data_IF_875575974835
#
_entry.id   IF_875575974835
#
_cell.length_a   1.000
_cell.length_b   1.000
_cell.length_c   1.000
_cell.angle_alpha   90.00
_cell.angle_beta   90.00
_cell.angle_gamma   90.00
#
_symmetry.space_group_name_H-M   'P 1'
#
loop_
_entity.id
_entity.type
_entity.pdbx_description
1 polymer ?
#
# COMPACT_ATOMS: atom_id res chain seq x y z
N UNK A 1 -5.25 4.52 -44.24
CA UNK A 1 -4.75 4.82 -43.49
C UNK A 1 -4.49 4.00 -42.06
N UNK A 2 -3.57 4.39 -41.65
CA UNK A 2 -3.24 3.29 -40.45
C UNK A 2 -4.13 3.18 -39.16
N UNK A 3 -4.17 1.98 -38.86
CA UNK A 3 -5.07 2.16 -37.41
C UNK A 3 -3.41 2.08 -36.15
N UNK A 4 -4.14 2.79 -35.11
CA UNK A 4 -2.71 2.94 -33.69
C UNK A 4 -2.46 1.50 -33.48
N UNK A 5 -1.04 1.23 -33.58
CA UNK A 5 -0.64 -0.12 -32.49
C UNK A 5 -0.18 0.18 -31.35
N UNK A 6 -1.58 0.22 -30.68
CA UNK A 6 -1.26 0.40 -29.17
C UNK A 6 -1.87 -1.15 -28.58
N UNK A 7 -0.22 -1.59 -28.37
CA UNK A 7 0.05 -2.60 -28.08
C UNK A 7 1.48 -3.40 -27.86
N UNK A 8 2.77 -3.06 -27.22
CA UNK A 8 4.06 -3.19 -26.88
C UNK A 8 3.58 -4.33 -25.50
N UNK A 9 3.65 -5.90 -26.33
CA UNK A 9 3.14 -6.63 -25.39
C UNK A 9 4.86 -6.95 -24.70
N UNK A 10 5.68 -6.23 -23.94
CA UNK A 10 6.50 -6.45 -22.96
C UNK A 10 6.43 -8.08 -22.48
N UNK A 11 7.11 -9.14 -22.03
CA UNK A 11 7.59 -10.30 -21.88
C UNK A 11 7.07 -10.61 -20.27
N UNK A 12 6.49 -11.96 -20.43
CA UNK A 12 5.77 -12.73 -19.04
C UNK A 12 6.73 -12.61 -18.05
N UNK A 13 6.80 -11.24 -17.71
CA UNK A 13 7.07 -10.91 -15.88
C UNK A 13 5.97 -11.41 -15.39
N UNK A 14 5.65 -11.85 -13.98
CA UNK A 14 4.78 -12.54 -12.84
C UNK A 14 4.50 -10.82 -12.82
N UNK A 15 3.02 -10.11 -12.07
CA UNK A 15 3.17 -9.58 -11.60
C UNK A 15 3.96 -9.53 -9.89
N UNK A 16 4.33 -8.17 -9.66
CA UNK A 16 5.16 -7.86 -8.43
C UNK A 16 4.75 -7.98 -7.38
N UNK A 17 4.51 -8.50 -6.06
CA UNK A 17 3.79 -8.70 -4.82
C UNK A 17 4.36 -7.44 -4.16
N UNK A 18 3.06 -6.86 -3.92
CA UNK A 18 3.38 -5.98 -2.90
C UNK A 18 3.83 -6.03 -1.65
N UNK A 19 3.93 -7.06 -1.03
CA UNK A 19 4.95 -7.75 0.12
C UNK A 19 5.84 -7.83 -0.18
N UNK A 20 6.78 -7.70 -1.54
CA UNK A 20 7.57 -7.93 -1.65
C UNK A 20 8.53 -6.71 -2.04
N UNK A 21 8.03 -5.16 -1.94
CA UNK A 21 8.63 -4.05 -1.46
C UNK A 21 8.37 -3.91 -0.15
N UNK A 22 9.31 -2.91 0.08
CA UNK A 22 9.84 -1.92 1.53
C UNK A 22 8.72 -1.08 1.35
N UNK A 23 8.74 -0.15 0.59
CA UNK A 23 7.45 1.04 0.75
C UNK A 23 6.00 0.55 0.59
N UNK A 24 5.35 -0.73 0.88
CA UNK A 24 3.87 -1.16 0.89
C UNK A 24 3.29 -1.20 2.40
N UNK A 25 3.58 -0.80 3.02
CA UNK A 25 2.93 -0.71 4.65
C UNK A 25 2.11 -1.29 5.24
N UNK A 26 1.05 -2.20 3.89
CA UNK A 26 0.06 -2.98 4.59
C UNK A 26 -1.19 -2.24 4.29
N UNK A 27 -2.31 -2.85 5.15
CA UNK A 27 -3.53 -2.12 5.47
C UNK A 27 -3.28 -0.73 6.66
N UNK A 28 -2.90 0.03 6.07
CA UNK A 28 -3.05 1.25 6.87
C UNK A 28 -4.17 1.94 6.03
N UNK A 29 -4.56 3.24 7.39
CA UNK A 29 -5.62 3.89 7.00
C UNK A 29 -4.93 5.25 6.14
N UNK A 30 -6.15 6.04 5.27
CA UNK A 30 -5.52 7.21 4.70
C UNK A 30 -4.77 8.15 5.83
N UNK A 31 -5.05 8.15 7.11
CA UNK A 31 -4.58 9.30 8.25
C UNK A 31 -3.31 8.59 8.64
N UNK A 32 -3.04 7.25 8.79
CA UNK A 32 -1.44 6.94 9.37
C UNK A 32 -0.97 7.19 7.94
N UNK A 33 -1.27 6.88 6.69
CA UNK A 33 -0.41 7.52 5.77
C UNK A 33 0.06 9.00 5.97
N UNK A 34 -1.12 9.45 6.05
CA UNK A 34 -0.02 11.21 6.31
C UNK A 34 0.36 11.63 6.97
N UNK A 35 -0.20 10.59 8.36
CA UNK A 35 0.84 11.07 9.54
C UNK A 35 2.73 10.21 9.21
N UNK A 36 2.59 9.48 8.75
CA UNK A 36 3.71 8.86 8.59
C UNK A 36 4.35 9.26 7.52
N UNK A 37 3.94 10.04 6.11
CA UNK A 37 4.50 11.27 5.52
C UNK A 37 5.45 12.51 5.96
N UNK A 38 4.15 12.78 7.00
CA UNK A 38 4.27 14.01 7.46
C UNK A 38 5.37 13.77 8.27
N UNK A 39 5.65 12.76 9.28
CA UNK A 39 6.70 12.36 10.24
C UNK A 39 8.24 12.44 9.53
N UNK A 40 8.21 11.77 8.02
CA UNK A 40 9.53 11.73 7.23
C UNK A 40 9.53 13.40 6.61
N UNK A 41 9.04 14.55 7.12
CA UNK A 41 9.46 15.88 6.69
C UNK A 41 8.29 16.11 5.17
N UNK A 42 7.68 14.80 4.84
CA UNK A 42 6.71 15.21 3.62
C UNK A 42 7.72 16.18 2.49
N UNK A 43 8.67 15.30 1.97
CA UNK A 43 9.46 15.56 0.62
C UNK A 43 8.55 16.08 -0.43
N UNK A 44 8.73 16.33 -1.37
CA UNK A 44 8.49 16.82 -2.86
C UNK A 44 8.37 15.21 -3.68
N UNK A 45 7.37 14.71 -3.71
CA UNK A 45 7.42 13.68 -4.48
C UNK A 45 7.64 11.68 -3.32
N UNK A 46 7.90 12.37 -2.57
CA UNK A 46 7.89 11.36 -1.32
C UNK A 46 6.52 10.74 -1.07
N UNK A 47 6.49 8.72 -1.27
CA UNK A 47 5.44 8.20 -1.55
C UNK A 47 5.20 6.82 -0.70
N UNK A 48 4.39 6.22 -0.37
CA UNK A 48 4.30 5.13 -0.74
C UNK A 48 2.94 4.37 -1.18
N UNK A 49 3.12 3.07 -0.70
CA UNK A 49 2.00 2.27 -1.44
C UNK A 49 1.34 2.05 -0.14
N UNK A 50 -0.20 1.63 -0.25
CA UNK A 50 -0.65 0.92 0.93
C UNK A 50 -1.68 -0.13 0.20
N UNK A 51 -2.79 -1.12 1.13
CA UNK A 51 -3.72 -1.83 1.18
C UNK A 51 -4.41 -0.26 1.09
N UNK A 52 -5.79 -1.13 0.53
CA UNK A 52 -7.19 -0.18 1.32
C UNK A 52 -8.11 -1.21 1.26
N UNK A 53 -9.43 -0.66 1.46
CA UNK A 53 -10.80 -1.79 1.44
C UNK A 53 -11.08 -2.61 0.12
N UNK A 54 -11.52 -3.62 0.05
CA UNK A 54 -12.01 -4.72 -0.75
C UNK A 54 -10.95 -5.13 -1.91
N UNK A 55 -9.58 -5.06 -1.06
CA UNK A 55 -8.28 -5.67 -1.84
C UNK A 55 -7.53 -4.30 -2.97
N UNK A 56 -8.26 -3.34 -3.42
CA UNK A 56 -7.97 -2.36 -3.87
C UNK A 56 -6.79 -1.90 -3.09
N UNK A 57 -5.98 -1.10 -3.70
CA UNK A 57 -4.23 -0.29 -3.62
C UNK A 57 -4.76 1.15 -3.25
N UNK A 58 -3.77 2.07 -2.55
CA UNK A 58 -3.67 3.01 -2.97
C UNK A 58 -2.11 3.68 -2.39
N UNK A 59 -1.57 4.42 -4.14
CA UNK A 59 -0.50 5.37 -3.66
C UNK A 59 -0.72 6.39 -3.01
N UNK A 60 -0.22 7.04 -1.59
CA UNK A 60 -0.36 7.92 -0.85
C UNK A 60 1.18 8.86 -1.19
N UNK A 61 1.08 9.96 -1.76
CA UNK A 61 2.45 10.86 -1.95
C UNK A 61 2.46 12.26 -1.77
N UNK A 62 3.58 12.80 -1.63
CA UNK A 62 3.61 14.36 -0.97
C UNK A 62 3.75 15.26 -2.54
N UNK A 63 2.57 16.48 -2.43
CA UNK A 63 2.92 17.53 -3.74
C UNK A 63 3.35 18.27 -2.71
N UNK A 64 3.75 19.56 -2.61
CA UNK A 64 3.45 21.04 -2.75
C UNK A 64 3.80 20.82 -0.73
N UNK A 65 3.85 20.21 0.10
CA UNK A 65 4.06 20.48 1.11
C UNK A 65 2.50 19.28 2.09
N UNK A 66 1.89 18.37 0.84
CA UNK A 66 0.41 18.05 1.44
C UNK A 66 0.24 16.83 0.39
N UNK A 67 -0.10 15.60 1.31
CA UNK A 67 -0.85 14.53 1.12
C UNK A 67 -1.77 14.21 -0.12
N UNK A 68 -1.59 13.70 -1.00
CA UNK A 68 -2.30 13.02 -2.08
C UNK A 68 -2.73 11.90 -2.32
N UNK A 69 -3.73 11.24 -2.38
CA UNK A 69 -4.14 9.90 -2.45
C UNK A 69 -4.68 9.67 -3.36
N UNK A 70 -4.36 8.72 -4.33
CA UNK A 70 -4.57 7.54 -5.76
C UNK A 70 -5.10 6.31 -5.63
N UNK A 71 -6.55 6.18 -5.38
CA UNK A 71 -7.28 4.61 -5.23
C UNK A 71 -6.80 3.99 -6.64
N UNK A 72 -5.83 2.69 -6.30
CA UNK A 72 -5.63 1.64 -7.65
C UNK A 72 -6.40 0.81 -7.31
N UNK A 73 -7.39 0.96 -8.77
CA UNK A 73 -8.35 0.03 -8.46
C UNK A 73 -8.12 -0.79 -9.20
N UNK A 74 -9.03 -2.64 -8.92
CA UNK A 74 -8.45 -3.54 -10.03
C UNK A 74 -9.62 -4.16 -10.51
N UNK A 75 -9.97 -3.95 -11.93
CA UNK A 75 -10.21 -4.24 -12.98
C UNK A 75 -10.65 -5.53 -12.79
N UNK A 76 -12.03 -5.85 -13.91
CA UNK A 76 -12.40 -7.47 -14.21
C UNK A 76 -11.32 -8.16 -14.63
N UNK A 77 -10.78 -7.48 -15.61
CA UNK A 77 -9.78 -8.35 -16.54
C UNK A 77 -8.57 -8.67 -16.10
N UNK A 78 -8.34 -8.34 -14.13
CA UNK A 78 -7.17 -8.82 -13.52
C UNK A 78 -6.19 -7.66 -13.68
N UNK A 79 -6.18 -6.58 -14.44
CA UNK A 79 -5.22 -5.35 -14.15
C UNK A 79 -5.77 -4.38 -13.55
N UNK A 80 -4.79 -3.55 -12.79
CA UNK A 80 -4.86 -2.08 -12.01
C UNK A 80 -4.80 -1.16 -12.82
N UNK A 81 -5.14 -0.43 -12.48
CA UNK A 81 -5.64 1.43 -13.06
C UNK A 81 -6.00 2.47 -11.94
N UNK A 82 -5.82 3.89 -12.46
CA UNK A 82 -5.93 4.58 -11.39
C UNK A 82 -6.98 5.59 -12.35
N UNK A 83 -8.55 5.44 -12.00
CA UNK A 83 -9.36 6.11 -12.01
C UNK A 83 -9.33 7.79 -12.27
N UNK A 84 -8.86 8.21 -13.37
CA UNK A 84 -8.25 9.89 -13.92
C UNK A 84 -9.56 10.32 -14.23
N UNK A 85 -10.82 9.71 -14.87
CA UNK A 85 -11.64 10.67 -15.44
C UNK A 85 -10.97 10.94 -16.49
N UNK A 86 -10.53 10.47 -17.27
CA UNK A 86 -9.53 10.83 -18.57
C UNK A 86 -10.22 9.41 -19.81
N UNK A 87 -10.47 9.37 -21.00
CA UNK A 87 -10.97 9.15 -21.97
C UNK A 87 -10.07 7.56 -22.15
N UNK A 88 -8.36 7.43 -21.87
CA UNK A 88 -7.60 6.48 -21.67
C UNK A 88 -7.07 6.56 -20.22
N UNK A 89 -7.34 5.23 -19.80
CA UNK A 89 -7.00 4.97 -18.20
C UNK A 89 -5.91 3.76 -18.80
N UNK A 90 -5.04 4.48 -18.55
CA UNK A 90 -3.57 3.61 -18.18
C UNK A 90 -3.54 2.57 -17.50
N UNK A 91 -3.99 0.64 -17.82
CA UNK A 91 -3.56 -0.47 -16.90
C UNK A 91 -2.35 -1.06 -17.27
N UNK A 92 -2.39 -1.74 -15.95
CA UNK A 92 -0.91 -2.43 -15.39
C UNK A 92 -1.19 -3.80 -14.84
N UNK A 93 -0.24 -4.60 -15.02
CA UNK A 93 -0.69 -5.96 -14.20
C UNK A 93 -0.54 -5.89 -13.04
N UNK A 94 -0.18 -4.77 -12.08
CA UNK A 94 0.11 -4.95 -10.73
C UNK A 94 0.23 -3.61 -10.26
N UNK A 95 -0.19 -3.19 -8.58
CA UNK A 95 -0.03 -2.17 -8.48
C UNK A 95 1.59 -0.97 -8.40
N UNK A 96 2.55 -2.22 -8.17
CA UNK A 96 4.13 -2.03 -8.37
C UNK A 96 4.31 -1.80 -9.52
N UNK A 97 3.91 -2.31 -10.73
CA UNK A 97 4.11 -1.85 -12.44
C UNK A 97 3.92 -0.43 -12.60
N UNK A 98 2.39 0.09 -11.61
CA UNK A 98 1.77 1.25 -12.11
C UNK A 98 2.89 2.57 -11.40
N UNK A 99 3.09 1.75 -10.63
CA UNK A 99 3.93 2.79 -9.35
C UNK A 99 5.55 2.90 -9.96
N UNK A 100 6.14 2.22 -10.92
CA UNK A 100 7.38 1.75 -11.53
C UNK A 100 7.38 2.71 -12.50
N UNK A 101 6.32 2.85 -13.36
CA UNK A 101 5.88 3.78 -14.71
C UNK A 101 5.79 5.30 -14.18
N UNK A 102 4.75 5.55 -12.71
CA UNK A 102 4.84 6.71 -12.35
C UNK A 102 6.31 6.95 -11.76
N UNK A 103 6.76 6.77 -11.12
CA UNK A 103 8.34 7.15 -11.06
C UNK A 103 8.70 7.63 -12.48
N UNK A 104 8.80 7.48 -13.49
CA UNK A 104 9.32 7.65 -14.97
C UNK A 104 8.04 8.41 -16.20
N UNK A 105 7.05 8.59 -15.67
CA UNK A 105 6.22 9.28 -16.48
C UNK A 105 4.98 10.08 -15.49
N UNK A 106 4.31 10.98 -15.92
CA UNK A 106 3.66 12.11 -15.01
C UNK A 106 2.13 11.94 -15.81
N UNK A 107 1.90 10.94 -15.63
CA UNK A 107 0.72 10.06 -16.17
C UNK A 107 -0.58 10.73 -15.58
N UNK A 108 -1.26 11.83 -15.23
CA UNK A 108 -2.07 12.18 -14.47
C UNK A 108 -2.10 12.07 -13.28
N UNK A 109 -0.95 11.81 -11.91
CA UNK A 109 -0.94 12.80 -10.66
C UNK A 109 0.09 14.12 -11.07
N UNK A 110 0.25 14.65 -10.13
CA UNK A 110 0.08 16.17 -9.32
C UNK A 110 1.75 16.44 -9.54
N UNK A 111 2.74 15.02 -9.22
CA UNK A 111 3.86 15.36 -9.05
C UNK A 111 4.59 13.89 -9.15
N UNK A 112 6.07 13.30 -9.91
CA UNK A 112 6.47 12.23 -10.17
C UNK A 112 6.80 11.23 -8.72
N UNK A 113 6.78 9.87 -8.60
CA UNK A 113 6.86 8.49 -7.41
C UNK A 113 8.46 9.05 -7.39
N UNK A 114 8.89 9.91 -6.50
CA UNK A 114 10.60 9.81 -6.44
C UNK A 114 11.16 9.78 -5.94
N UNK A 115 10.80 9.32 -4.43
CA UNK A 115 11.41 8.97 -2.67
C UNK A 115 10.54 7.73 -2.47
N UNK A 116 10.54 6.68 -2.51
CA UNK A 116 9.94 5.49 -2.02
C UNK A 116 10.20 5.63 0.04
N UNK A 117 8.85 5.57 0.42
CA UNK A 117 9.06 6.20 2.26
C UNK A 117 9.46 4.37 2.22
N UNK A 118 9.90 4.00 2.71
CA UNK A 118 10.39 2.47 2.84
C UNK A 118 10.03 2.08 4.70
N UNK A 119 9.07 1.24 4.74
CA UNK A 119 8.79 0.43 6.20
C UNK A 119 10.52 0.44 6.76
N UNK A 120 10.52 0.42 8.16
CA UNK A 120 11.57 0.73 9.08
C UNK A 120 12.37 -1.24 8.48
N UNK A 121 14.20 -1.07 8.45
CA UNK A 121 14.35 -2.64 8.12
C UNK A 121 13.93 -3.58 9.11
N UNK A 122 13.28 -4.69 8.71
CA UNK A 122 13.05 -5.67 9.89
C UNK A 122 11.13 -5.96 9.88
N UNK A 123 10.56 -4.38 9.44
CA UNK A 123 9.16 -4.08 9.70
C UNK A 123 8.68 -5.18 8.67
N UNK A 124 7.52 -5.63 8.90
CA UNK A 124 6.37 -6.43 8.25
C UNK A 124 5.19 -5.05 8.07
N UNK A 125 4.34 -5.53 6.49
CA UNK A 125 3.26 -4.99 6.39
C UNK A 125 2.34 -5.04 7.34
N UNK A 126 1.20 -4.04 7.91
CA UNK A 126 0.15 -3.90 8.48
C UNK A 126 -0.76 -5.32 7.96
N UNK A 127 -1.00 -6.17 8.36
CA UNK A 127 -2.05 -7.00 7.88
C UNK A 127 -3.66 -7.33 8.29
N UNK A 128 -3.91 -6.48 9.50
CA UNK A 128 -5.02 -6.78 10.48
C UNK A 128 -5.11 -5.35 10.83
N UNK A 129 -6.47 -4.30 10.28
CA UNK A 129 -6.62 -2.84 11.09
C UNK A 129 -8.18 -2.95 11.62
N UNK A 130 -8.35 -2.65 12.77
CA UNK A 130 -9.03 -2.50 13.86
C UNK A 130 -9.91 -3.30 14.96
N UNK A 131 -8.60 -4.52 14.84
CA UNK A 131 -9.00 -5.43 15.60
C UNK A 131 -8.73 -4.91 17.37
N UNK A 132 -9.72 -5.01 17.82
CA UNK A 132 -10.15 -4.94 19.49
C UNK A 132 -8.76 -5.33 20.46
N UNK A 133 -8.04 -4.64 21.78
CA UNK A 133 -6.94 -5.01 22.53
C UNK A 133 -7.63 -6.66 22.79
N UNK A 134 -9.11 -6.69 23.53
CA UNK A 134 -9.41 -7.89 23.83
C UNK A 134 -9.32 -9.02 23.46
N UNK A 135 -9.73 -8.86 22.06
CA UNK A 135 -9.53 -9.96 20.94
C UNK A 135 -8.29 -10.64 20.13
N UNK A 136 -7.37 -9.51 20.04
CA UNK A 136 -6.06 -9.20 19.94
C UNK A 136 -5.08 -9.94 20.72
N UNK A 137 -5.55 -9.98 22.48
CA UNK A 137 -4.47 -10.52 23.21
C UNK A 137 -5.55 -12.32 23.58
N UNK A 138 -6.78 -12.28 23.31
CA UNK A 138 -7.25 -13.76 23.14
C UNK A 138 -6.45 -14.25 22.31
N UNK A 139 -6.65 -13.98 21.50
CA UNK A 139 -6.01 -14.74 19.41
C UNK A 139 -4.46 -15.27 20.02
N UNK A 140 -3.55 -13.77 20.43
CA UNK A 140 -2.11 -14.49 21.27
C UNK A 140 -2.12 -15.22 22.30
N UNK A 141 -2.94 -15.38 23.19
CA UNK A 141 -2.62 -16.46 24.53
C UNK A 141 -3.26 -17.67 23.75
N UNK A 142 -4.36 -17.99 23.17
CA UNK A 142 -4.36 -18.74 22.31
C UNK A 142 -3.42 -19.89 21.08
N UNK A 143 -2.98 -18.98 20.72
CA UNK A 143 -1.63 -19.20 20.06
C UNK A 143 -0.57 -19.86 20.67
N UNK A 144 -0.12 -18.82 22.07
CA UNK A 144 0.90 -19.27 23.04
C UNK A 144 0.13 -21.00 23.74
N UNK A 145 -1.07 -20.60 24.22
CA UNK A 145 -1.39 -22.27 24.39
C UNK A 145 -1.16 -23.19 23.91
N UNK A 146 -1.86 -23.19 22.40
CA UNK A 146 -1.16 -24.24 21.16
C UNK A 146 0.43 -24.86 21.11
N UNK A 147 1.47 -23.12 21.56
CA UNK A 147 2.92 -23.61 21.47
C UNK A 147 3.23 -24.11 22.63
N UNK A 148 2.36 -24.25 23.91
CA UNK A 148 2.52 -24.97 25.41
C UNK A 148 3.26 -23.64 25.70
N UNK A 149 3.30 -22.33 25.74
CA UNK A 149 3.63 -21.04 26.92
C UNK A 149 2.57 -21.44 27.54
N UNK A 150 2.96 -21.58 29.13
CA UNK A 150 2.39 -20.80 30.28
C UNK A 150 1.66 -19.77 30.77
N UNK A 151 0.61 -18.52 29.70
CA UNK A 151 0.37 -17.57 29.76
C UNK A 151 -0.15 -17.16 31.36
N UNK A 152 0.46 -17.27 32.08
CA UNK A 152 0.94 -16.00 33.29
C UNK A 152 -0.30 -15.30 33.60
N UNK A 153 -1.17 -15.30 34.53
CA UNK A 153 -2.42 -14.06 35.06
C UNK A 153 -1.74 -12.79 36.03
N UNK A 154 -1.55 -12.44 34.70
CA UNK A 154 -1.17 -10.49 35.35
C UNK A 154 -2.58 -10.41 36.04
N UNK A 155 -2.63 -10.54 37.16
CA UNK A 155 -4.00 -9.92 38.35
C UNK A 155 -3.30 -8.40 38.96
N UNK A 156 -3.55 -7.11 38.90
CA UNK A 156 -3.70 -5.77 39.30
C UNK A 156 -4.15 -6.15 40.07
N UNK A 157 -3.73 -6.75 41.57
CA UNK A 157 -4.31 -7.29 42.60
C UNK A 157 -4.18 -5.38 43.54
N UNK A 158 -5.92 -5.53 43.39
CA UNK A 158 -6.65 -5.02 45.02
C UNK A 158 -6.07 -4.14 45.83
N UNK A 159 -6.69 -3.08 46.06
CA UNK A 159 -6.74 -2.18 46.68
C UNK A 159 -7.71 -1.99 47.69
#
# INVERSE_FOLDING_TARGET
MAKPVFGRKSPEASPIRPESVTYFHGKITRDQAEAVLMANKAIEGMFLLRESVNQNYAISICHDGRVHHYNIEKQLDGTYQIPTGKSYCWKFPGPVELVHNHMKNLDGFLTLARVPLERAPGETPVVLQGVRSAELEEKLRLKAMEMGLKVGFYNPVQI
#
